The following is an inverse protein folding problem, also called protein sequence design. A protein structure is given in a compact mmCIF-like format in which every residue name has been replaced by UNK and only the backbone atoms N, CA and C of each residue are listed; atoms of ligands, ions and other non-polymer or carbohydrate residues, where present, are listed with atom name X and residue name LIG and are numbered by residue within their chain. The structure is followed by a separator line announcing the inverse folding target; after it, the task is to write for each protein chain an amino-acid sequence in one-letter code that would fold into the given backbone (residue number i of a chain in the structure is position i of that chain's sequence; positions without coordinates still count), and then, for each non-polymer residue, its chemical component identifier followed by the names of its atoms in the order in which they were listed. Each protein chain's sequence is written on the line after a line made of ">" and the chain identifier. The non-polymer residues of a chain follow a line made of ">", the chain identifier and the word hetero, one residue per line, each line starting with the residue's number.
data_IF_300419551764
#
_entry.id   IF_300419551764
#
_cell.length_a   1.000
_cell.length_b   1.000
_cell.length_c   1.000
_cell.angle_alpha   90.00
_cell.angle_beta   90.00
_cell.angle_gamma   90.00
#
_symmetry.space_group_name_H-M   'P 1'
#
loop_
_entity.id
_entity.type
_entity.pdbx_description
1 polymer ?
#
# COMPACT_ATOMS: atom_id res chain seq x y z
N UNK A 1 -17.22 -7.82 10.14
CA UNK A 1 -15.89 -7.73 10.47
C UNK A 1 -15.82 -8.01 12.20
N UNK A 2 -14.86 -9.39 12.30
CA UNK A 2 -15.02 -10.61 13.90
C UNK A 2 -13.97 -9.22 14.35
N UNK A 3 -14.80 -8.47 15.14
CA UNK A 3 -13.50 -7.69 16.19
C UNK A 3 -13.01 -8.22 16.82
N UNK A 4 -13.95 -9.45 17.51
CA UNK A 4 -13.01 -10.03 18.72
C UNK A 4 -11.42 -10.94 18.49
N UNK A 5 -11.01 -10.92 17.27
CA UNK A 5 -10.04 -11.34 16.84
C UNK A 5 -8.58 -10.55 15.74
N UNK A 6 -9.22 -8.74 16.46
CA UNK A 6 -8.54 -7.96 16.18
C UNK A 6 -7.65 -7.28 17.03
N UNK A 7 -6.37 -7.28 17.89
CA UNK A 7 -5.66 -6.73 18.41
C UNK A 7 -5.28 -5.07 18.25
N UNK A 8 -5.96 -4.48 18.77
CA UNK A 8 -5.89 -2.57 18.78
C UNK A 8 -5.15 -2.32 19.90
N UNK A 9 -4.06 -3.00 20.95
CA UNK A 9 -2.64 -2.73 21.48
C UNK A 9 -3.61 -1.61 22.95
N UNK A 10 -5.15 -1.36 22.78
CA UNK A 10 -5.36 -1.14 24.01
C UNK A 10 -4.95 -0.37 25.09
N UNK A 11 -4.30 -1.83 25.91
CA UNK A 11 -3.71 -1.96 27.10
C UNK A 11 -2.35 -1.10 27.33
N UNK A 12 -1.52 -0.98 26.02
CA UNK A 12 -0.06 -0.40 25.93
C UNK A 12 -0.27 1.06 25.76
N UNK A 13 -1.38 1.71 24.94
CA UNK A 13 -1.97 2.80 24.58
C UNK A 13 -2.54 3.37 26.25
N UNK A 14 -3.05 2.20 27.13
CA UNK A 14 -3.49 2.94 28.37
C UNK A 14 -2.87 3.23 29.35
N UNK A 15 -1.90 2.46 29.22
CA UNK A 15 -0.37 2.66 29.87
C UNK A 15 0.61 3.70 29.59
N UNK A 16 0.56 3.80 28.45
CA UNK A 16 1.21 5.15 27.66
C UNK A 16 0.49 6.35 28.16
N UNK A 17 -0.74 6.42 28.15
CA UNK A 17 -1.38 7.87 28.64
C UNK A 17 -1.65 7.59 30.13
N UNK A 18 -1.29 6.55 30.75
CA UNK A 18 -1.27 7.42 32.44
C UNK A 18 0.27 7.62 33.02
N UNK A 19 1.07 7.19 31.93
CA UNK A 19 2.73 7.19 32.33
C UNK A 19 2.49 8.59 32.39
N UNK A 20 2.22 9.22 30.83
CA UNK A 20 2.20 10.68 30.47
C UNK A 20 1.37 11.72 31.16
N UNK A 21 0.39 10.87 32.00
CA UNK A 21 -0.79 12.41 32.42
C UNK A 21 -1.30 12.50 31.47
N UNK A 22 -1.13 12.33 30.02
CA UNK A 22 -2.29 12.78 29.11
C UNK A 22 -3.65 12.90 29.25
N UNK A 23 -4.28 13.82 29.19
CA UNK A 23 -5.68 13.92 29.67
C UNK A 23 -6.54 14.41 28.02
N UNK A 24 -6.09 14.86 27.04
CA UNK A 24 -7.00 14.78 26.07
C UNK A 24 -5.92 14.29 24.89
N UNK A 25 -6.32 13.13 24.46
CA UNK A 25 -6.01 12.69 23.36
C UNK A 25 -6.91 12.32 22.15
N UNK A 26 -5.89 12.03 20.71
CA UNK A 26 -6.96 12.20 19.43
C UNK A 26 -7.16 10.57 19.33
N UNK A 27 -8.35 9.67 18.72
CA UNK A 27 -8.10 8.63 17.62
C UNK A 27 -8.10 8.75 16.12
N UNK A 28 -6.97 8.39 16.04
CA UNK A 28 -7.29 8.57 14.80
C UNK A 28 -7.35 7.00 13.74
N UNK A 29 -8.54 6.50 12.94
CA UNK A 29 -8.51 5.27 12.57
C UNK A 29 -8.93 5.22 10.90
N UNK A 30 -8.14 4.63 10.54
CA UNK A 30 -9.40 4.29 8.84
C UNK A 30 -10.74 4.37 9.15
N UNK A 31 -11.47 4.36 7.90
CA UNK A 31 -12.87 4.18 7.16
C UNK A 31 -13.52 2.88 8.26
N UNK A 32 -12.95 2.63 7.94
CA UNK A 32 -13.31 0.82 8.02
C UNK A 32 -13.16 0.36 9.75
N UNK A 33 -12.80 1.16 10.73
CA UNK A 33 -12.29 0.47 11.85
C UNK A 33 -13.69 2.07 12.36
N UNK A 34 -14.30 3.17 12.10
CA UNK A 34 -14.72 3.90 12.66
C UNK A 34 -16.35 3.94 13.54
N UNK A 35 -16.45 3.26 13.47
CA UNK A 35 -17.62 1.90 14.36
C UNK A 35 -17.35 1.54 15.69
N UNK A 36 -16.31 1.33 15.52
CA UNK A 36 -15.40 0.49 16.35
C UNK A 36 -14.66 1.80 17.38
N UNK A 37 -14.68 2.87 16.45
CA UNK A 37 -14.04 3.73 17.60
C UNK A 37 -14.55 4.06 18.51
N UNK A 38 -15.76 4.19 18.23
CA UNK A 38 -16.85 4.82 19.77
C UNK A 38 -16.57 3.52 21.08
N UNK A 39 -16.77 2.33 21.01
CA UNK A 39 -16.15 1.33 22.08
C UNK A 39 -15.06 1.60 22.53
N UNK A 40 -13.98 1.64 21.83
CA UNK A 40 -12.20 2.21 22.06
C UNK A 40 -12.42 3.33 23.09
N UNK A 41 -12.74 4.45 22.29
CA UNK A 41 -13.15 5.50 23.37
C UNK A 41 -13.79 5.57 24.55
N UNK A 42 -15.22 4.74 24.72
CA UNK A 42 -15.62 4.55 26.04
C UNK A 42 -14.36 3.40 26.92
N UNK A 43 -13.82 2.65 26.09
CA UNK A 43 -12.75 1.53 27.19
C UNK A 43 -11.46 3.24 27.60
N UNK A 44 -11.22 3.68 26.66
CA UNK A 44 -10.11 4.62 27.00
C UNK A 44 -10.69 5.65 28.21
N UNK A 45 -11.67 6.36 28.12
CA UNK A 45 -11.93 7.22 28.91
C UNK A 45 -12.54 6.41 30.63
N UNK A 46 -13.05 4.95 30.56
CA UNK A 46 -13.19 4.60 31.73
C UNK A 46 -12.38 4.13 32.33
N UNK A 47 -11.04 3.90 31.77
CA UNK A 47 -10.32 3.29 32.24
C UNK A 47 -8.75 4.18 32.10
N UNK A 48 -9.09 5.27 32.34
CA UNK A 48 -8.09 6.69 31.92
C UNK A 48 -8.66 7.74 32.50
N UNK A 49 -7.45 8.87 32.75
CA UNK A 49 -7.94 10.02 33.32
C UNK A 49 -8.43 11.08 31.70
N UNK A 50 -7.82 10.12 30.70
CA UNK A 50 -8.24 10.82 29.37
C UNK A 50 -9.38 11.29 29.01
N UNK A 51 -9.85 12.56 28.33
CA UNK A 51 -10.78 12.52 27.31
C UNK A 51 -10.28 11.92 25.88
N UNK A 52 -11.19 11.32 24.94
CA UNK A 52 -10.97 11.57 23.68
C UNK A 52 -11.50 12.22 22.50
N UNK A 53 -10.81 12.50 21.41
CA UNK A 53 -11.52 13.24 20.68
C UNK A 53 -10.98 12.16 19.53
N UNK A 54 -12.48 11.87 18.66
CA UNK A 54 -11.91 11.31 17.07
C UNK A 54 -11.70 11.80 16.56
N UNK A 55 -10.83 12.00 15.25
CA UNK A 55 -10.34 12.43 14.15
C UNK A 55 -11.23 12.05 13.26
N UNK A 56 -12.32 12.48 12.79
CA UNK A 56 -13.57 11.77 12.15
C UNK A 56 -13.29 12.67 10.55
N UNK A 57 -12.02 12.72 9.71
CA UNK A 57 -11.61 13.13 8.57
C UNK A 57 -11.16 11.94 8.29
N UNK A 58 -11.91 11.93 6.85
CA UNK A 58 -11.06 10.32 5.94
C UNK A 58 -9.26 10.24 6.55
N UNK A 59 -9.27 8.62 6.69
CA UNK A 59 -7.95 8.46 7.33
C UNK A 59 -7.08 7.32 6.59
N UNK A 60 -6.64 7.89 5.40
CA UNK A 60 -6.34 6.45 4.52
C UNK A 60 -4.29 5.87 4.39
N UNK A 61 -3.63 6.32 5.23
CA UNK A 61 -2.13 5.89 5.72
C UNK A 61 -1.87 6.80 6.35
N UNK A 62 -0.71 6.22 7.24
CA UNK A 62 0.52 7.26 7.85
C UNK A 62 0.68 8.33 7.21
N UNK A 63 0.24 8.56 6.19
CA UNK A 63 0.57 10.11 5.69
C UNK A 63 -0.55 10.88 5.83
N UNK A 64 -1.42 10.66 6.25
CA UNK A 64 -2.53 11.15 6.72
C UNK A 64 -2.61 11.96 8.18
N UNK A 65 -1.79 12.11 8.72
CA UNK A 65 -1.00 12.73 9.91
C UNK A 65 -2.73 13.98 9.98
N UNK A 66 -3.55 14.15 11.23
CA UNK A 66 -4.17 15.44 11.55
C UNK A 66 -3.83 16.24 13.07
N UNK A 67 -2.23 16.34 12.86
CA UNK A 67 -1.36 16.71 14.05
C UNK A 67 -1.92 18.48 14.21
N UNK A 68 -1.62 19.03 13.00
CA UNK A 68 -2.00 20.72 13.03
C UNK A 68 -3.39 21.08 13.26
N UNK A 69 -4.47 20.05 13.25
CA UNK A 69 -5.55 20.39 13.55
C UNK A 69 -5.78 19.63 15.17
N UNK A 70 -5.20 18.58 15.69
CA UNK A 70 -5.36 18.15 17.17
C UNK A 70 -4.36 19.31 17.79
N UNK A 71 -3.28 19.68 17.40
CA UNK A 71 -2.74 20.29 18.45
C UNK A 71 -3.37 21.93 18.69
N UNK A 72 -4.26 21.90 17.79
CA UNK A 72 -5.00 23.71 18.16
C UNK A 72 -5.91 23.17 18.95
N UNK A 73 -6.49 22.01 19.28
CA UNK A 73 -7.62 21.44 20.40
C UNK A 73 -6.69 21.51 21.13
N UNK A 74 -5.48 21.33 21.49
CA UNK A 74 -5.09 21.24 22.89
C UNK A 74 -4.72 19.34 23.24
N UNK A 75 -4.77 18.73 22.00
CA UNK A 75 -4.73 17.16 22.33
C UNK A 75 -3.13 16.99 22.58
N UNK A 76 -2.77 16.16 23.07
CA UNK A 76 -1.15 15.79 23.93
C UNK A 76 -0.42 14.30 23.24
N UNK A 77 -1.37 14.01 22.70
CA UNK A 77 -1.63 12.42 22.19
C UNK A 77 -2.11 12.07 20.79
N UNK A 78 -1.81 11.74 19.80
CA UNK A 78 -2.70 11.21 18.23
C UNK A 78 -2.51 9.38 18.72
N UNK A 79 -3.08 8.47 19.01
CA UNK A 79 -3.24 7.35 18.66
C UNK A 79 -3.40 6.84 17.13
N UNK A 80 -2.75 6.54 16.16
CA UNK A 80 -3.10 6.46 15.10
C UNK A 80 -3.09 5.24 14.69
N UNK A 81 -4.04 4.54 14.58
CA UNK A 81 -4.65 3.43 14.02
C UNK A 81 -4.37 2.41 12.40
N UNK A 82 -4.05 0.97 12.42
CA UNK A 82 -4.40 0.42 11.33
C UNK A 82 -3.45 0.79 10.17
N UNK A 83 -2.08 1.41 10.46
CA UNK A 83 -1.03 1.88 9.61
C UNK A 83 0.54 1.99 10.33
N UNK A 84 1.62 1.49 9.85
CA UNK A 84 2.30 1.42 9.93
C UNK A 84 3.15 3.15 10.43
N UNK A 85 4.23 3.34 11.52
CA UNK A 85 4.82 4.50 11.66
C UNK A 85 5.69 4.98 10.11
N UNK A 86 5.36 5.79 9.37
CA UNK A 86 6.32 6.42 8.52
C UNK A 86 7.43 7.15 8.78
N UNK A 87 8.53 6.89 8.62
CA UNK A 87 9.41 8.17 8.52
C UNK A 87 9.20 9.68 8.40
N UNK A 88 8.11 10.25 9.02
CA UNK A 88 8.03 11.42 8.81
C UNK A 88 7.77 12.23 10.26
N UNK A 89 8.03 13.42 9.98
CA UNK A 89 7.82 14.39 11.43
C UNK A 89 6.70 14.64 11.92
N UNK A 90 5.96 14.22 12.41
CA UNK A 90 5.07 14.33 13.29
C UNK A 90 4.64 15.55 13.69
N UNK A 91 5.62 16.70 14.14
CA UNK A 91 5.59 17.20 14.78
C UNK A 91 4.91 17.51 16.49
N UNK A 92 4.45 16.60 16.53
CA UNK A 92 4.03 16.20 18.14
C UNK A 92 3.74 14.34 18.73
N UNK A 93 3.49 14.11 19.73
CA UNK A 93 3.77 12.76 20.45
C UNK A 93 2.63 11.92 19.58
N UNK A 94 2.64 10.64 18.72
CA UNK A 94 2.28 9.98 18.46
C UNK A 94 2.14 8.18 18.48
N UNK A 95 1.36 7.59 18.64
CA UNK A 95 1.26 6.17 18.91
C UNK A 95 0.86 5.28 17.84
N UNK A 96 1.52 4.82 17.19
CA UNK A 96 0.85 3.94 15.42
C UNK A 96 0.54 3.32 15.83
N UNK A 97 -0.53 2.26 16.17
CA UNK A 97 -1.15 1.41 16.24
C UNK A 97 -1.25 0.01 14.91
N UNK A 98 -0.91 -1.21 14.87
CA UNK A 98 -0.61 -1.59 13.52
C UNK A 98 -2.38 -2.56 13.50
N UNK A 99 -2.74 -2.26 14.72
CA UNK A 99 -4.39 -3.56 14.50
C UNK A 99 -3.85 -4.35 13.62
N UNK A 100 -3.61 -5.74 14.07
CA UNK A 100 -2.87 -6.79 13.96
C UNK A 100 -4.49 -7.92 14.34
N UNK A 101 -4.42 -8.61 12.62
CA UNK A 101 -5.90 -9.51 13.14
C UNK A 101 -5.34 -11.27 13.20
N UNK A 102 -5.59 -11.82 13.85
CA UNK A 102 -5.78 -13.16 14.93
C UNK A 102 -6.37 -13.91 13.69
N UNK A 103 -5.95 -14.60 12.73
CA UNK A 103 -6.29 -15.42 11.55
C UNK A 103 -5.05 -16.43 11.04
N UNK A 104 -5.59 -17.73 10.76
CA UNK A 104 -4.99 -18.58 9.82
C UNK A 104 -5.61 -19.14 9.40
N UNK A 105 -4.87 -18.83 7.70
CA UNK A 105 -5.98 -19.08 6.45
C UNK A 105 -5.06 -19.83 6.09
N UNK A 106 -5.58 -21.30 5.61
CA UNK A 106 -4.90 -22.31 4.79
C UNK A 106 -4.14 -21.94 3.63
N UNK A 107 -2.92 -22.64 3.36
CA UNK A 107 -2.81 -22.15 1.79
C UNK A 107 -3.14 -23.23 1.24
N UNK A 108 -3.85 -24.38 1.15
CA UNK A 108 -4.70 -24.81 0.33
C UNK A 108 -5.52 -24.08 -1.13
N UNK A 109 -6.17 -22.86 -0.98
CA UNK A 109 -6.77 -22.46 -1.95
C UNK A 109 -5.50 -21.79 -2.59
N UNK A 110 -4.55 -21.47 -2.28
CA UNK A 110 -3.44 -20.43 -3.43
C UNK A 110 -2.63 -21.62 -4.11
N UNK A 111 -2.82 -22.77 -3.71
CA UNK A 111 -1.34 -23.68 -3.87
C UNK A 111 -1.49 -24.04 -5.61
N UNK A 112 -3.19 -23.94 -6.17
CA UNK A 112 -2.77 -24.58 -7.60
C UNK A 112 -2.44 -23.43 -8.44
N UNK A 113 -2.43 -22.08 -7.89
CA UNK A 113 -2.38 -21.11 -8.42
C UNK A 113 -0.51 -21.29 -8.38
N UNK A 114 -0.12 -20.68 -7.70
CA UNK A 114 1.39 -20.67 -7.04
C UNK A 114 2.12 -22.18 -7.87
N UNK A 115 1.24 -23.27 -7.76
CA UNK A 115 2.26 -24.59 -8.60
C UNK A 115 1.88 -24.30 -10.37
N UNK A 116 1.18 -23.81 -10.88
CA UNK A 116 1.13 -23.27 -12.27
C UNK A 116 2.31 -22.14 -12.72
N UNK A 117 2.37 -21.08 -11.62
CA UNK A 117 3.06 -19.74 -11.86
C UNK A 117 4.48 -20.46 -12.28
N UNK A 118 4.94 -21.71 -10.73
CA UNK A 118 6.49 -22.19 -10.92
C UNK A 118 6.69 -23.12 -12.21
N UNK A 119 5.56 -23.68 -12.60
CA UNK A 119 5.86 -24.36 -13.78
C UNK A 119 6.06 -23.86 -14.76
N UNK A 120 5.28 -22.64 -15.05
CA UNK A 120 5.46 -22.03 -16.24
C UNK A 120 6.54 -21.02 -16.28
N UNK A 121 7.17 -20.49 -14.81
CA UNK A 121 9.06 -20.09 -14.73
C UNK A 121 9.58 -20.98 -15.68
N UNK A 122 9.64 -22.57 -14.50
CA UNK A 122 10.60 -23.10 -15.37
C UNK A 122 10.54 -23.43 -16.59
N UNK A 123 9.52 -23.31 -17.45
CA UNK A 123 9.64 -23.74 -18.60
C UNK A 123 10.05 -22.54 -19.41
N UNK A 124 9.95 -21.41 -19.10
CA UNK A 124 10.69 -20.23 -19.56
C UNK A 124 11.85 -20.52 -19.05
N UNK A 125 12.28 -20.18 -18.41
CA UNK A 125 13.62 -20.79 -18.07
C UNK A 125 14.58 -21.46 -18.96
N UNK A 126 14.01 -22.74 -19.21
CA UNK A 126 13.90 -23.41 -19.75
C UNK A 126 14.57 -23.44 -21.65
N UNK A 127 13.49 -22.32 -21.71
CA UNK A 127 13.47 -21.84 -23.48
C UNK A 127 14.46 -20.77 -23.72
N UNK A 128 15.18 -20.15 -22.44
CA UNK A 128 16.20 -19.07 -22.35
C UNK A 128 17.40 -19.29 -23.21
N UNK A 129 17.53 -20.48 -22.96
CA UNK A 129 19.06 -21.49 -23.53
C UNK A 129 18.96 -20.92 -25.07
N UNK A 130 18.34 -20.02 -26.09
CA UNK A 130 17.97 -19.46 -27.21
C UNK A 130 17.82 -18.64 -27.44
N UNK A 131 18.94 -17.93 -27.46
CA UNK A 131 19.09 -16.09 -27.58
C UNK A 131 19.10 -16.07 -28.83
N UNK A 132 18.17 -15.45 -29.24
CA UNK A 132 18.11 -14.44 -30.40
C UNK A 132 18.54 -13.16 -30.07
N UNK A 133 19.54 -11.98 -30.51
CA UNK A 133 19.75 -10.74 -30.51
C UNK A 133 18.27 -10.40 -31.24
N UNK A 134 17.42 -9.49 -30.43
CA UNK A 134 16.52 -8.89 -31.15
C UNK A 134 16.99 -7.56 -31.81
N UNK A 135 16.11 -7.37 -33.14
CA UNK A 135 16.38 -6.16 -33.95
C UNK A 135 15.72 -4.82 -33.06
N UNK A 136 16.39 -3.68 -33.26
CA UNK A 136 15.65 -2.09 -33.01
C UNK A 136 13.71 -2.45 -32.82
N UNK A 137 13.79 -2.88 -34.58
CA UNK A 137 12.40 -2.68 -34.72
C UNK A 137 11.68 -4.19 -33.65
N UNK A 138 12.10 -5.36 -33.54
CA UNK A 138 11.67 -6.20 -32.79
C UNK A 138 11.66 -5.81 -31.15
N UNK A 139 12.30 -5.02 -30.68
CA UNK A 139 12.57 -4.80 -29.64
C UNK A 139 11.21 -2.81 -29.41
N UNK A 140 10.96 -2.49 -30.51
CA UNK A 140 9.98 -1.77 -29.83
C UNK A 140 9.08 -2.22 -30.91
N UNK A 141 8.43 -3.38 -31.16
CA UNK A 141 7.36 -4.04 -30.99
C UNK A 141 7.00 -4.67 -30.16
N UNK A 142 7.92 -4.94 -29.61
CA UNK A 142 8.00 -6.13 -27.71
C UNK A 142 7.63 -4.89 -26.85
N UNK A 143 8.17 -3.59 -26.92
CA UNK A 143 7.61 -3.00 -26.00
C UNK A 143 6.94 -2.37 -26.02
N UNK A 144 5.89 -2.46 -26.77
CA UNK A 144 4.45 -1.96 -27.10
C UNK A 144 3.79 -2.81 -26.77
N UNK A 145 3.98 -4.29 -27.35
CA UNK A 145 3.18 -5.02 -26.45
C UNK A 145 3.90 -5.43 -25.18
N UNK A 146 4.76 -5.33 -25.06
CA UNK A 146 4.84 -5.56 -23.11
C UNK A 146 4.42 -4.18 -22.39
N UNK A 147 3.47 -3.05 -22.81
CA UNK A 147 2.70 -1.78 -22.48
C UNK A 147 1.88 -2.81 -21.92
N UNK A 148 0.84 -4.11 -22.15
CA UNK A 148 -0.05 -4.46 -21.69
C UNK A 148 0.43 -5.98 -21.10
N UNK A 149 1.55 -6.53 -21.17
CA UNK A 149 1.68 -7.75 -20.59
C UNK A 149 2.24 -7.71 -19.25
N UNK A 150 2.20 -8.70 -18.65
CA UNK A 150 2.54 -8.75 -17.18
C UNK A 150 4.81 -8.88 -17.75
N UNK A 151 5.40 -8.68 -16.38
CA UNK A 151 7.23 -8.98 -17.45
C UNK A 151 7.10 -10.17 -17.42
N UNK A 152 7.97 -10.91 -18.10
CA UNK A 152 8.48 -12.45 -18.61
C UNK A 152 8.38 -12.60 -17.05
N UNK A 153 8.24 -13.91 -16.54
CA UNK A 153 8.56 -14.59 -15.80
C UNK A 153 10.14 -15.49 -15.61
N UNK A 154 10.97 -13.79 -15.27
CA UNK A 154 12.64 -14.59 -15.55
C UNK A 154 12.77 -15.67 -14.09
N UNK A 155 12.09 -15.62 -12.83
CA UNK A 155 12.58 -16.35 -11.56
C UNK A 155 11.39 -17.09 -11.40
N UNK A 156 11.54 -18.32 -10.69
CA UNK A 156 10.76 -19.16 -9.82
C UNK A 156 10.42 -18.72 -8.79
N UNK A 157 11.44 -17.58 -8.11
CA UNK A 157 11.11 -17.09 -6.91
C UNK A 157 9.84 -15.92 -6.43
N UNK A 158 9.08 -16.74 -4.90
CA UNK A 158 7.68 -16.20 -4.62
C UNK A 158 8.58 -15.29 -3.23
N UNK A 159 7.93 -13.86 -4.05
CA UNK A 159 7.51 -12.89 -2.88
C UNK A 159 6.38 -12.50 -2.46
N UNK A 160 7.03 -13.42 -0.83
CA UNK A 160 5.62 -13.26 0.57
C UNK A 160 5.44 -11.66 0.82
N UNK A 161 4.36 -10.93 0.90
CA UNK A 161 3.96 -9.80 0.94
C UNK A 161 2.42 -9.17 1.66
N UNK A 162 2.36 -8.70 2.46
CA UNK A 162 1.34 -8.14 3.37
C UNK A 162 0.81 -7.16 3.64
N UNK A 163 -0.44 -6.46 3.73
CA UNK A 163 -0.84 -5.25 4.40
C UNK A 163 -0.41 -5.57 6.07
N UNK A 164 -0.03 -4.08 6.20
CA UNK A 164 0.24 -4.25 8.05
C UNK A 164 -0.93 -5.26 8.75
N UNK A 165 -1.45 -5.57 8.80
CA UNK A 165 -2.75 -5.87 9.59
C UNK A 165 -1.90 -7.23 9.53
N UNK A 166 -1.85 -8.22 8.19
CA UNK A 166 -1.44 -9.64 8.39
C UNK A 166 0.41 -9.62 8.67
N UNK A 167 1.33 -9.12 8.46
CA UNK A 167 2.88 -9.21 8.40
C UNK A 167 2.87 -10.26 9.76
N UNK A 168 2.32 -10.21 10.46
CA UNK A 168 2.95 -11.33 11.58
C UNK A 168 2.40 -12.83 11.22
N UNK A 169 1.91 -13.01 10.16
CA UNK A 169 1.88 -14.29 9.58
C UNK A 169 2.71 -14.52 8.76
N UNK A 170 3.21 -13.37 8.05
CA UNK A 170 4.25 -13.93 7.18
C UNK A 170 5.09 -14.82 7.59
N UNK A 171 5.89 -15.65 8.55
CA UNK A 171 7.18 -16.16 8.89
C UNK A 171 6.44 -17.48 8.88
N UNK A 172 5.01 -17.61 9.70
CA UNK A 172 4.80 -19.18 9.21
C UNK A 172 4.14 -19.72 7.34
N UNK A 173 3.30 -18.37 7.22
CA UNK A 173 3.62 -18.88 5.62
C UNK A 173 4.30 -19.04 4.84
N UNK A 174 6.07 -17.91 4.71
CA UNK A 174 7.62 -18.49 4.20
C UNK A 174 7.31 -19.97 4.44
N UNK A 175 7.10 -20.49 5.84
CA UNK A 175 7.67 -21.93 6.52
C UNK A 175 6.87 -23.12 5.84
N UNK A 176 5.36 -22.82 5.98
CA UNK A 176 4.84 -23.51 5.09
C UNK A 176 5.00 -23.98 3.44
N UNK A 177 4.84 -22.74 3.22
CA UNK A 177 5.33 -22.43 1.54
C UNK A 177 6.74 -23.26 1.11
N UNK A 178 7.75 -23.33 1.89
CA UNK A 178 9.20 -24.01 1.85
C UNK A 178 8.94 -25.26 2.20
N UNK A 179 8.00 -25.96 2.90
CA UNK A 179 7.71 -27.12 3.30
C UNK A 179 6.83 -27.77 2.35
N UNK A 180 6.12 -26.98 1.06
CA UNK A 180 5.54 -27.12 0.18
C UNK A 180 5.91 -27.14 -1.13
N UNK A 181 7.97 -26.52 -1.16
CA UNK A 181 8.77 -27.18 -2.21
C UNK A 181 9.00 -25.40 -2.97
N UNK A 182 8.75 -24.77 -2.30
CA UNK A 182 8.62 -23.08 -3.16
C UNK A 182 10.23 -22.52 -2.62
N UNK A 183 10.86 -22.08 -3.26
CA UNK A 183 11.98 -20.98 -2.95
C UNK A 183 11.31 -19.31 -2.67
N UNK A 184 10.91 -19.02 -1.67
CA UNK A 184 9.76 -18.48 -0.95
C UNK A 184 11.16 -16.88 -0.29
N UNK A 185 10.75 -15.67 -0.45
CA UNK A 185 11.53 -14.52 0.26
C UNK A 185 10.45 -13.55 0.62
N UNK A 186 10.69 -12.91 1.87
CA UNK A 186 10.20 -11.94 2.60
C UNK A 186 10.80 -10.68 2.13
N UNK A 187 10.34 -9.79 0.84
CA UNK A 187 11.77 -8.87 0.86
C UNK A 187 11.46 -7.52 1.79
N UNK A 188 12.50 -7.02 1.70
CA UNK A 188 12.84 -6.13 2.65
C UNK A 188 12.60 -4.62 1.85
N UNK A 189 11.73 -3.70 2.23
CA UNK A 189 11.75 -2.62 1.61
C UNK A 189 12.68 -1.62 2.10
N UNK A 190 12.47 -0.21 1.41
CA UNK A 190 13.16 0.92 1.72
C UNK A 190 12.65 1.77 3.18
N UNK A 191 12.95 3.35 3.41
CA UNK A 191 13.36 3.87 4.30
C UNK A 191 11.60 3.78 4.81
N UNK A 192 10.85 3.94 3.81
CA UNK A 192 8.94 4.06 4.26
C UNK A 192 8.43 2.90 4.99
N UNK A 193 8.98 1.68 4.85
CA UNK A 193 8.67 0.64 5.09
C UNK A 193 8.88 0.28 6.47
N UNK A 194 8.28 0.03 7.31
CA UNK A 194 8.82 -0.31 8.39
C UNK A 194 9.10 -2.11 9.02
N UNK A 195 8.36 -2.71 8.06
CA UNK A 195 8.53 -4.01 8.38
C UNK A 195 8.82 -5.33 7.17
N UNK A 196 9.53 -6.38 7.23
CA UNK A 196 9.75 -6.98 6.04
C UNK A 196 8.40 -7.67 5.36
N UNK A 197 8.65 -7.26 4.23
CA UNK A 197 7.04 -8.05 3.22
C UNK A 197 6.01 -7.13 3.11
N UNK A 198 6.60 -5.64 3.89
CA UNK A 198 5.14 -4.49 4.33
C UNK A 198 5.05 -4.08 3.18
N UNK A 199 3.79 -4.08 2.41
CA UNK A 199 3.13 -3.60 0.99
C UNK A 199 2.28 -2.08 1.27
N UNK A 200 2.95 -0.93 0.35
CA UNK A 200 1.93 0.57 0.83
C UNK A 200 1.31 0.90 -0.51
N UNK A 201 0.43 1.07 -0.88
CA UNK A 201 -0.42 2.15 -2.00
C UNK A 201 0.47 2.69 -2.60
N UNK A 202 1.57 3.72 -1.86
CA UNK A 202 2.77 4.46 -2.79
C UNK A 202 4.22 3.95 -2.35
N UNK A 203 4.41 2.74 -1.80
CA UNK A 203 6.19 2.63 -1.77
C UNK A 203 6.20 1.13 -2.38
N UNK A 204 6.64 0.25 -3.33
CA UNK A 204 6.76 -0.73 -3.30
C UNK A 204 8.21 -1.16 -3.40
N UNK A 205 8.95 -0.69 -2.87
CA UNK A 205 10.85 -0.47 -2.72
C UNK A 205 11.25 -1.90 -2.44
N UNK A 206 10.27 -2.66 -2.24
CA UNK A 206 10.64 -4.33 -1.46
C UNK A 206 10.87 -4.91 -2.75
N UNK A 207 10.22 -3.96 -4.10
CA UNK A 207 10.78 -5.16 -5.16
C UNK A 207 11.77 -5.89 -5.38
N UNK A 208 12.34 -7.01 -5.50
CA UNK A 208 13.37 -7.75 -6.16
C UNK A 208 13.73 -8.39 -7.47
N UNK A 209 14.61 -7.87 -8.07
CA UNK A 209 14.48 -9.00 -9.61
C UNK A 209 14.47 -9.89 -9.58
N UNK A 210 14.97 -11.10 -8.29
CA UNK A 210 15.00 -12.22 -8.46
C UNK A 210 13.82 -12.78 -8.15
N UNK A 211 12.34 -11.42 -7.53
CA UNK A 211 11.40 -12.62 -7.35
C UNK A 211 10.93 -12.62 -8.77
N UNK A 212 10.12 -14.14 -9.02
CA UNK A 212 9.57 -14.46 -10.24
C UNK A 212 7.59 -13.31 -10.44
N UNK A 213 7.22 -13.58 -9.01
CA UNK A 213 5.80 -13.25 -8.38
C UNK A 213 5.53 -13.29 -7.07
N UNK A 214 4.21 -13.01 -6.74
CA UNK A 214 4.31 -12.65 -5.63
C UNK A 214 2.99 -13.29 -5.08
N UNK A 215 2.67 -13.38 -3.47
CA UNK A 215 1.68 -14.13 -2.76
C UNK A 215 1.60 -13.06 -1.98
N UNK A 216 0.28 -12.65 -1.84
CA UNK A 216 -0.28 -10.93 -0.64
C UNK A 216 -1.49 -11.80 0.01
N UNK A 217 -0.73 -11.60 0.97
CA UNK A 217 -1.52 -11.55 2.49
C UNK A 217 -2.46 -10.68 3.01
N UNK A 218 -3.99 -10.00 2.46
CA UNK A 218 -4.80 -9.17 3.12
C UNK A 218 -6.01 -9.22 2.17
N UNK A 219 -6.79 -8.26 2.89
CA UNK A 219 -7.94 -7.73 2.05
C UNK A 219 -7.74 -6.77 0.73
N UNK A 220 -8.94 -6.63 -0.15
CA UNK A 220 -8.97 -5.91 -1.07
C UNK A 220 -7.57 -5.39 -1.68
N UNK A 221 -8.12 -5.10 -2.96
CA UNK A 221 -6.93 -4.88 -3.91
C UNK A 221 -6.46 -3.63 -4.42
N UNK A 222 -6.61 -2.71 -3.32
CA UNK A 222 -5.55 -1.46 -3.33
C UNK A 222 -4.00 -1.62 -3.78
N UNK A 223 -3.53 -2.23 -2.61
CA UNK A 223 -2.11 -2.90 -2.72
C UNK A 223 -1.59 -4.06 -3.53
N UNK A 224 -2.22 -4.37 -3.69
CA UNK A 224 -2.08 -5.89 -4.90
C UNK A 224 -1.65 -5.24 -6.29
N UNK A 225 -2.79 -4.40 -6.67
CA UNK A 225 -2.97 -3.16 -7.90
C UNK A 225 -1.27 -2.88 -8.44
N UNK A 226 -1.37 -1.71 -7.19
CA UNK A 226 -0.16 -0.93 -7.04
C UNK A 226 0.96 -1.78 -7.01
N UNK A 227 1.25 -3.20 -6.72
CA UNK A 227 2.52 -3.85 -6.54
C UNK A 227 2.73 -4.20 -8.38
N UNK A 228 1.69 -5.33 -8.11
CA UNK A 228 1.49 -5.19 -10.71
C UNK A 228 1.47 -4.39 -10.94
N UNK A 229 0.76 -3.16 -11.12
CA UNK A 229 1.36 -1.81 -12.32
C UNK A 229 2.83 -1.59 -11.61
N UNK A 230 3.55 -1.69 -10.27
CA UNK A 230 5.15 -0.94 -10.56
C UNK A 230 6.04 -2.45 -10.78
N UNK A 231 5.62 -3.57 -10.69
CA UNK A 231 6.88 -4.44 -10.96
C UNK A 231 6.34 -5.19 -12.10
N UNK A 232 5.28 -5.30 -12.64
CA UNK A 232 4.88 -6.23 -13.74
C UNK A 232 4.64 -7.99 -13.63
N UNK A 233 4.68 -8.11 -11.96
CA UNK A 233 4.86 -9.54 -11.74
C UNK A 233 3.68 -10.35 -11.65
N UNK A 234 3.18 -11.59 -11.75
CA UNK A 234 1.93 -12.05 -11.77
C UNK A 234 1.97 -11.77 -9.90
N UNK A 235 0.40 -11.67 -9.43
CA UNK A 235 0.32 -12.02 -7.94
C UNK A 235 -1.08 -12.55 -7.85
N UNK A 236 -1.10 -13.46 -6.73
CA UNK A 236 -2.19 -14.36 -6.11
C UNK A 236 -2.61 -13.43 -4.67
N UNK A 237 -3.39 -13.01 -4.63
CA UNK A 237 -4.05 -12.56 -3.36
C UNK A 237 -4.80 -14.15 -1.87
N UNK A 238 -4.10 -13.85 -0.74
CA UNK A 238 -5.33 -14.58 0.05
C UNK A 238 -5.42 -13.88 1.02
N UNK A 239 -7.00 -13.91 1.17
CA UNK A 239 -7.69 -13.40 2.09
C UNK A 239 -7.65 -13.66 3.69
N UNK A 240 -7.04 -13.50 4.40
CA UNK A 240 -7.21 -14.18 6.14
C UNK A 240 -8.13 -13.73 6.74
N UNK A 241 -9.50 -13.13 5.92
CA UNK A 241 -10.94 -13.28 6.92
C UNK A 241 -11.84 -14.30 6.55
N UNK A 242 -11.37 -14.07 4.81
CA UNK A 242 -12.18 -15.17 4.12
C UNK A 242 -11.66 -16.71 3.77
N UNK A 243 -10.78 -16.81 3.79
CA UNK A 243 -9.87 -18.01 3.46
C UNK A 243 -9.45 -18.27 2.31
N UNK A 244 -10.22 -17.23 1.61
CA UNK A 244 -10.64 -16.70 -0.24
C UNK A 244 -8.85 -16.83 -0.70
N UNK A 245 -8.86 -17.33 -2.15
CA UNK A 245 -7.62 -16.98 -2.93
C UNK A 245 -8.20 -16.49 -4.06
N UNK A 246 -7.74 -15.46 -4.93
CA UNK A 246 -7.83 -15.10 -6.05
C UNK A 246 -6.57 -14.24 -6.40
N UNK A 247 -6.27 -14.46 -7.84
CA UNK A 247 -5.29 -14.18 -8.64
C UNK A 247 -5.75 -12.43 -9.26
N UNK A 248 -4.47 -11.60 -9.53
CA UNK A 248 -5.00 -10.34 -9.85
C UNK A 248 -4.95 -10.12 -11.00
N UNK A 249 -6.25 -10.27 -11.36
CA UNK A 249 -6.57 -10.50 -13.51
C UNK A 249 -5.71 -9.76 -13.90
N UNK A 250 -4.96 -10.20 -15.33
CA UNK A 250 -4.59 -9.28 -16.09
C UNK A 250 -5.47 -8.23 -16.79
N UNK A 251 -6.82 -8.66 -17.20
CA UNK A 251 -7.92 -7.87 -17.50
C UNK A 251 -8.04 -6.51 -16.84
N UNK A 252 -8.01 -7.12 -15.50
CA UNK A 252 -8.10 -5.47 -14.50
C UNK A 252 -7.00 -4.92 -14.53
N UNK A 253 -6.08 -4.52 -14.78
CA UNK A 253 -4.93 -4.39 -14.89
C UNK A 253 -4.69 -3.40 -16.39
N UNK A 254 -4.30 -3.97 -17.56
CA UNK A 254 -4.88 -3.68 -19.03
C UNK A 254 -6.13 -3.09 -19.13
N UNK A 255 -6.99 -2.53 -18.00
CA UNK A 255 -8.51 -2.04 -18.12
C UNK A 255 -7.50 -0.23 -17.73
N UNK A 256 -6.63 -0.32 -16.55
CA UNK A 256 -6.50 0.83 -15.49
C UNK A 256 -5.42 1.30 -16.71
N UNK A 257 -4.56 0.60 -17.29
CA UNK A 257 -3.66 0.99 -18.22
C UNK A 257 -4.02 1.54 -19.29
N UNK A 258 -5.16 1.03 -19.96
CA UNK A 258 -5.94 2.17 -21.34
C UNK A 258 -6.72 2.91 -20.57
N UNK A 259 -7.10 3.00 -19.92
CA UNK A 259 -7.75 4.66 -19.05
C UNK A 259 -6.58 5.10 -18.78
N UNK A 260 -5.29 5.16 -18.30
CA UNK A 260 -4.33 6.00 -18.14
C UNK A 260 -3.79 6.36 -19.19
N UNK A 261 -4.10 5.55 -19.98
CA UNK A 261 -3.37 6.00 -21.53
C UNK A 261 -4.23 6.97 -22.46
N UNK A 262 -5.34 6.89 -22.26
CA UNK A 262 -6.39 7.20 -22.74
C UNK A 262 -6.01 8.54 -22.48
N UNK A 263 -6.88 9.11 -20.95
CA UNK A 263 -6.87 10.32 -20.50
C UNK A 263 -4.99 11.25 -20.66
N UNK A 264 -4.29 10.20 -20.66
CA UNK A 264 -2.87 11.29 -21.52
C UNK A 264 -2.81 11.53 -22.79
N UNK A 265 -3.81 10.77 -23.29
CA UNK A 265 -3.80 11.17 -25.13
C UNK A 265 -5.16 12.18 -25.09
N UNK A 266 -6.06 12.41 -23.99
CA UNK A 266 -7.12 13.02 -24.08
C UNK A 266 -6.76 14.74 -23.78
N UNK A 267 -5.36 15.05 -23.25
CA UNK A 267 -5.06 16.08 -22.66
C UNK A 267 -3.47 16.45 -23.44
N UNK A 268 -3.07 15.82 -24.63
CA UNK A 268 -1.94 16.41 -26.03
C UNK A 268 -2.19 17.69 -26.20
N UNK A 269 -3.59 18.18 -26.69
CA UNK A 269 -3.86 19.94 -27.11
C UNK A 269 -3.89 20.87 -26.00
N UNK A 270 -3.88 20.04 -24.93
CA UNK A 270 -4.47 21.43 -23.21
C UNK A 270 -3.16 21.93 -23.74
N UNK A 271 -3.23 23.49 -23.64
CA UNK A 271 -2.52 24.38 -23.59
C UNK A 271 -1.88 25.05 -22.01
N UNK A 272 -2.89 24.58 -21.06
CA UNK A 272 -3.07 24.94 -19.57
C UNK A 272 -3.20 23.56 -18.75
N UNK A 273 -2.66 23.43 -17.40
CA UNK A 273 -2.44 22.10 -16.47
C UNK A 273 -2.75 22.66 -15.25
N UNK A 274 -3.53 22.46 -14.10
CA UNK A 274 -3.35 22.38 -12.87
C UNK A 274 -2.36 20.93 -12.39
N UNK A 275 -1.24 21.81 -11.55
CA UNK A 275 -0.64 20.69 -10.98
C UNK A 275 -0.82 20.91 -9.04
N UNK A 276 -1.22 19.64 -8.91
CA UNK A 276 -2.03 19.16 -7.86
C UNK A 276 -0.95 19.17 -6.54
N UNK A 277 -0.84 19.84 -5.78
CA UNK A 277 -0.17 19.52 -4.97
C UNK A 277 -1.09 19.15 -3.32
N UNK A 278 -0.67 17.76 -2.83
CA UNK A 278 -1.09 17.46 -1.66
C UNK A 278 -0.93 18.56 -0.17
N UNK A 279 -1.21 18.76 0.40
CA UNK A 279 -1.08 19.86 1.58
C UNK A 279 -0.49 18.53 2.65
N UNK A 280 -1.40 17.29 2.62
CA UNK A 280 -0.35 16.53 3.96
C UNK A 280 1.10 15.90 4.02
N UNK A 281 1.37 16.05 5.05
CA UNK A 281 3.04 15.89 5.33
C UNK A 281 2.95 15.02 4.39
N UNK A 282 2.59 13.86 4.48
CA UNK A 282 3.66 12.63 3.69
C UNK A 282 2.92 12.50 2.12
N UNK A 283 2.34 13.50 1.79
CA UNK A 283 1.90 13.42 0.41
C UNK A 283 2.77 14.70 -0.49
N UNK A 284 2.99 16.09 0.54
CA UNK A 284 3.56 16.78 -0.41
C UNK A 284 4.58 16.68 -1.01
N UNK A 285 3.93 16.90 -2.35
CA UNK A 285 5.40 16.58 -3.61
C UNK A 285 5.67 18.00 -4.01
N UNK A 286 5.90 18.67 -3.55
CA UNK A 286 6.36 20.52 -3.98
C UNK A 286 7.24 20.04 -5.21
N UNK A 287 8.65 19.19 -4.42
CA UNK A 287 10.05 19.55 -5.49
C UNK A 287 9.58 19.02 -7.08
N UNK A 288 8.51 17.99 -7.07
CA UNK A 288 8.26 17.80 -8.09
C UNK A 288 7.13 18.01 -8.83
N UNK A 289 6.20 18.84 -8.46
CA UNK A 289 5.01 19.71 -8.85
C UNK A 289 6.10 20.86 -9.58
N UNK A 290 7.64 21.65 -9.03
CA UNK A 290 7.79 22.63 -9.71
C UNK A 290 8.46 22.47 -10.59
N UNK A 291 9.11 20.97 -10.77
CA UNK A 291 9.87 20.40 -12.07
C UNK A 291 8.38 20.11 -12.91
N UNK A 292 7.73 19.44 -13.24
CA UNK A 292 6.35 19.25 -13.60
C UNK A 292 6.40 21.25 -14.44
N UNK A 293 6.35 21.96 -13.84
CA UNK A 293 5.75 23.25 -14.16
C UNK A 293 6.79 23.87 -14.54
N UNK A 294 8.19 23.89 -14.11
CA UNK A 294 9.28 23.95 -15.35
C UNK A 294 9.34 23.20 -16.38
N UNK A 295 9.24 21.38 -16.54
CA UNK A 295 8.58 20.86 -17.75
C UNK A 295 7.54 21.80 -19.12
N UNK A 296 6.51 21.58 -18.36
CA UNK A 296 5.17 21.93 -19.13
C UNK A 296 5.94 23.86 -19.76
N UNK A 297 6.18 24.61 -19.26
CA UNK A 297 7.14 26.10 -19.65
C UNK A 297 7.88 25.62 -20.85
N UNK A 298 8.81 24.83 -20.83
CA UNK A 298 9.95 24.50 -22.03
C UNK A 298 9.63 23.89 -23.32
N UNK A 299 7.96 23.34 -23.03
CA UNK A 299 7.09 22.65 -24.26
C UNK A 299 6.36 24.13 -24.36
N UNK A 300 6.02 25.06 -23.99
CA UNK A 300 5.06 26.03 -24.24
C UNK A 300 3.80 26.30 -23.52
N UNK A 301 3.99 25.43 -22.92
CA UNK A 301 2.48 24.90 -21.89
C UNK A 301 2.64 25.63 -20.38
N UNK A 302 1.32 25.84 -19.80
CA UNK A 302 1.32 26.57 -18.86
C UNK A 302 0.72 25.63 -17.47
N UNK A 303 1.64 25.61 -16.55
CA UNK A 303 1.58 25.30 -15.37
C UNK A 303 0.99 25.84 -13.98
N UNK A 304 -0.26 25.77 -13.58
CA UNK A 304 -0.89 26.30 -12.19
C UNK A 304 -0.53 25.46 -10.95
N UNK A 305 -0.04 25.83 -9.86
CA UNK A 305 -0.12 25.34 -8.67
C UNK A 305 -1.28 25.07 -7.83
N UNK A 306 -1.80 24.04 -7.82
CA UNK A 306 -2.63 24.16 -6.81
C UNK A 306 -2.95 23.17 -5.49
N UNK A 307 -2.72 23.87 -4.46
CA UNK A 307 -2.57 23.22 -3.32
C UNK A 307 -3.42 22.57 -2.50
N UNK A 308 -3.94 21.60 -2.25
CA UNK A 308 -5.38 20.69 -1.68
C UNK A 308 -4.85 19.49 -0.71
N UNK A 309 -5.79 20.41 0.95
CA UNK A 309 -5.46 18.78 1.70
C UNK A 309 -6.58 17.83 1.30
N UNK A 310 -7.52 17.99 0.72
CA UNK A 310 -8.54 16.69 0.38
C UNK A 310 -8.53 16.87 -1.72
N UNK A 311 -8.62 15.23 -2.14
CA UNK A 311 -8.80 15.67 -3.98
C UNK A 311 -9.79 14.88 -4.16
N UNK A 312 -10.82 16.04 -4.68
CA UNK A 312 -12.61 15.01 -4.73
C UNK A 312 -13.22 15.93 -6.32
N UNK A 313 -13.61 14.96 -7.14
CA UNK A 313 -14.32 15.27 -8.33
C UNK A 313 -14.76 16.58 -7.77
N UNK A 314 -15.36 17.11 -6.70
CA UNK A 314 -16.61 18.32 -6.14
C UNK A 314 -15.63 19.61 -6.23
N UNK A 315 -13.72 19.47 -5.62
CA UNK A 315 -12.84 20.43 -5.42
C UNK A 315 -12.30 20.59 -6.75
N UNK A 316 -12.48 20.19 -7.62
CA UNK A 316 -11.70 20.03 -9.37
C UNK A 316 -12.88 21.16 -10.49
N UNK A 317 -13.62 20.90 -10.42
CA UNK A 317 -14.66 20.94 -11.05
C UNK A 317 -15.13 22.93 -11.35
#
# INVERSE_FOLDING_TARGET
>A
MDLDRHDFELDELMERIRANDNRLIALQVPEGLKMQALEMMDTIETETSAQVVLAADPCYGACDLVHDKMQLMGVELVAHMGHSQMNIDSGMPTQFINVTYDGDPELKPVLPWLEQHRAMAQQRLAQQGEDHELSEEEAQEKFMDAVGRMAPLTDTKLGLVGSIQHLHLLPEFHDRLEQAGFDVTIPIGGARLSFPGQVLGCNYSGDDPSIGHYLFLGSGDFHPIGLVLHTGKPLAMLDPYTGDAEEMSLQRIERILRQRFGLIMSVQDANSFGILIGEKPGQMRRTLALRMKRMLAKHGKKGYLLALEHVGPELID
#
